data_IF_623922150897
#
_entry.id   IF_623922150897
#
_cell.length_a   1.000
_cell.length_b   1.000
_cell.length_c   1.000
_cell.angle_alpha   90.00
_cell.angle_beta   90.00
_cell.angle_gamma   90.00
#
_symmetry.space_group_name_H-M   'P 1'
#
loop_
_entity.id
_entity.type
_entity.pdbx_description
1 polymer ?
#
# COMPACT_ATOMS: atom_id res chain seq x y z
N UNK A 1 6.83 -2.50 -4.38
CA UNK A 1 5.52 -2.61 -4.65
C UNK A 1 4.90 -4.46 -4.65
N UNK A 2 5.62 -5.18 -5.32
CA UNK A 2 5.76 -6.99 -5.47
C UNK A 2 5.66 -7.17 -3.85
N UNK A 3 5.87 -6.68 -3.19
CA UNK A 3 5.92 -7.28 -1.54
C UNK A 3 4.62 -6.67 -1.30
N UNK A 4 4.17 -6.01 -1.14
CA UNK A 4 2.50 -5.41 -0.88
C UNK A 4 1.86 -5.90 -1.60
N UNK A 5 1.94 -6.26 -2.90
CA UNK A 5 0.94 -7.48 -3.42
C UNK A 5 0.76 -8.92 -3.10
N UNK A 6 1.82 -9.51 -2.56
CA UNK A 6 2.50 -10.65 -2.17
C UNK A 6 1.68 -10.68 -0.32
N UNK A 7 1.53 -9.65 0.24
CA UNK A 7 1.06 -9.52 1.66
C UNK A 7 -0.29 -9.08 1.47
N UNK A 8 -0.79 -8.27 0.47
CA UNK A 8 -2.09 -8.21 0.43
C UNK A 8 -3.17 -9.19 0.01
N UNK A 9 -2.13 -10.53 -0.94
CA UNK A 9 -2.96 -11.21 -1.45
C UNK A 9 -2.42 -12.81 -0.45
N UNK A 10 -1.38 -12.52 0.52
CA UNK A 10 -1.21 -13.41 1.90
C UNK A 10 -2.71 -12.97 2.38
N UNK A 11 -2.77 -12.12 2.94
CA UNK A 11 -4.72 -11.25 3.60
C UNK A 11 -5.52 -11.68 3.02
N UNK A 12 -5.77 -11.58 1.79
CA UNK A 12 -7.09 -12.37 0.84
C UNK A 12 -7.19 -13.78 0.67
N UNK A 13 -6.08 -14.66 1.00
CA UNK A 13 -5.64 -16.05 1.39
C UNK A 13 -6.16 -16.51 2.50
N UNK A 14 -6.17 -15.31 3.69
CA UNK A 14 -6.15 -15.60 4.90
C UNK A 14 -7.47 -15.22 5.39
N UNK A 15 -8.06 -14.37 4.73
CA UNK A 15 -9.56 -13.93 4.57
C UNK A 15 -10.52 -15.16 4.22
N UNK A 16 -10.31 -15.37 3.38
CA UNK A 16 -10.72 -16.47 2.79
C UNK A 16 -11.24 -17.98 3.60
N UNK A 17 -9.94 -17.85 4.12
CA UNK A 17 -9.76 -18.79 4.80
C UNK A 17 -10.60 -19.36 6.21
N UNK A 18 -10.52 -18.09 6.92
CA UNK A 18 -11.39 -17.46 7.81
C UNK A 18 -12.92 -17.53 7.73
N UNK A 19 -13.45 -17.28 6.60
CA UNK A 19 -14.51 -17.23 6.40
C UNK A 19 -15.34 -18.56 5.70
N UNK A 20 -14.14 -19.71 5.23
CA UNK A 20 -14.39 -21.04 5.37
C UNK A 20 -14.85 -22.02 6.07
N UNK A 21 -13.80 -21.54 7.11
CA UNK A 21 -13.89 -22.21 8.76
C UNK A 21 -14.81 -21.95 9.29
N UNK A 22 -15.43 -20.63 9.39
CA UNK A 22 -16.79 -20.39 10.32
C UNK A 22 -15.78 -20.18 11.56
N UNK A 23 -14.59 -19.70 12.02
CA UNK A 23 -14.07 -20.23 13.17
C UNK A 23 -13.65 -18.92 13.33
N UNK A 24 -14.40 -18.00 14.50
CA UNK A 24 -13.81 -16.55 14.77
C UNK A 24 -12.54 -16.78 14.85
N UNK A 25 -12.18 -15.48 14.77
CA UNK A 25 -10.26 -15.54 14.63
C UNK A 25 -10.11 -14.76 15.72
N UNK A 26 -10.23 -15.32 16.57
CA UNK A 26 -10.12 -15.16 17.91
C UNK A 26 -8.93 -14.93 18.81
N UNK A 27 -7.31 -14.95 17.87
CA UNK A 27 -6.44 -15.80 18.28
C UNK A 27 -5.79 -13.90 18.34
N UNK A 28 -5.81 -13.50 19.34
CA UNK A 28 -4.82 -12.08 19.40
C UNK A 28 -3.76 -11.62 18.98
N UNK A 29 -2.70 -12.49 19.03
CA UNK A 29 -1.98 -12.73 18.42
C UNK A 29 -1.44 -12.97 17.06
N UNK A 30 -2.63 -13.64 16.19
CA UNK A 30 -2.94 -13.45 14.56
C UNK A 30 -3.28 -12.17 14.09
N UNK A 31 -3.94 -11.16 14.78
CA UNK A 31 -4.38 -10.05 14.53
C UNK A 31 -3.43 -8.50 15.28
N UNK A 32 -3.05 -9.26 16.36
CA UNK A 32 -1.32 -8.05 16.58
C UNK A 32 -0.37 -8.39 15.20
N UNK A 33 -0.06 -9.26 14.88
CA UNK A 33 0.72 -9.82 14.01
C UNK A 33 0.68 -8.74 12.58
N UNK A 34 -0.99 -9.41 12.65
CA UNK A 34 -1.23 -8.21 11.16
C UNK A 34 -1.55 -6.47 11.29
N UNK A 35 -1.80 -6.44 12.47
CA UNK A 35 -1.74 -5.06 12.83
C UNK A 35 -0.68 -4.00 12.25
N UNK A 36 0.73 -4.92 13.12
CA UNK A 36 2.29 -4.67 12.98
C UNK A 36 2.68 -4.70 11.51
N UNK A 37 2.48 -6.02 10.84
CA UNK A 37 2.98 -6.14 9.29
C UNK A 37 1.48 -5.10 8.54
N UNK A 38 0.49 -5.15 8.33
CA UNK A 38 0.28 -3.45 7.70
C UNK A 38 0.69 -2.00 8.52
N UNK A 39 1.37 -1.78 9.87
CA UNK A 39 1.94 -0.74 9.73
C UNK A 39 3.19 -0.53 9.12
N UNK A 40 3.91 -1.95 8.72
CA UNK A 40 5.25 -1.76 8.33
C UNK A 40 5.15 -1.83 7.07
N UNK A 41 4.19 -2.32 6.11
CA UNK A 41 4.27 -2.15 5.22
C UNK A 41 3.30 -0.82 4.35
N UNK A 42 2.58 -0.21 5.16
CA UNK A 42 2.29 1.26 5.09
C UNK A 42 3.01 2.14 4.92
N UNK A 43 4.19 2.12 6.16
CA UNK A 43 5.50 2.63 6.30
C UNK A 43 6.43 2.81 4.51
N UNK A 44 6.63 1.27 4.49
CA UNK A 44 7.23 0.86 3.06
C UNK A 44 6.64 1.51 1.94
N UNK A 45 5.45 1.52 1.84
CA UNK A 45 4.41 2.00 0.34
C UNK A 45 4.67 3.80 0.35
N UNK A 46 4.76 4.62 1.92
CA UNK A 46 4.55 5.77 1.79
C UNK A 46 6.13 6.21 1.65
N UNK A 47 7.00 5.63 1.75
CA UNK A 47 8.25 6.06 1.64
C UNK A 47 9.00 5.59 -0.30
N UNK A 48 8.43 4.33 -0.62
CA UNK A 48 8.33 4.47 -1.82
C UNK A 48 7.72 5.31 -2.89
N UNK A 49 6.37 5.71 -2.33
CA UNK A 49 5.74 7.14 -2.98
C UNK A 49 6.24 8.32 -3.11
N UNK A 50 6.90 8.34 -1.55
CA UNK A 50 7.73 9.44 -1.64
C UNK A 50 8.59 9.96 -2.37
N UNK A 51 9.70 8.71 -2.57
CA UNK A 51 10.77 8.55 -3.51
C UNK A 51 10.45 8.94 -4.62
N UNK A 52 9.33 7.92 -5.29
CA UNK A 52 8.68 8.39 -6.43
C UNK A 52 8.05 9.73 -7.15
N UNK A 53 7.96 10.60 -5.87
CA UNK A 53 7.47 11.64 -6.45
C UNK A 53 8.25 12.96 -6.73
N UNK A 54 9.61 12.48 -5.70
CA UNK A 54 10.84 13.40 -5.91
C UNK A 54 10.94 13.44 -7.38
N UNK A 55 11.55 12.14 -7.87
CA UNK A 55 11.77 11.40 -8.86
C UNK A 55 11.06 12.26 -10.35
N UNK A 56 9.50 12.12 -9.82
CA UNK A 56 8.73 12.99 -11.03
C UNK A 56 8.83 14.44 -11.05
N UNK A 57 8.89 14.82 -9.87
CA UNK A 57 8.75 16.23 -9.76
C UNK A 57 10.55 16.89 -10.38
N UNK A 58 11.56 16.23 -10.53
CA UNK A 58 12.82 16.46 -11.18
C UNK A 58 12.66 16.43 -12.99
N UNK A 59 11.95 15.31 -13.00
CA UNK A 59 11.99 14.47 -14.50
C UNK A 59 10.68 16.08 -15.13
N UNK A 60 9.79 15.96 -14.10
CA UNK A 60 8.72 17.00 -14.75
C UNK A 60 9.23 18.87 -14.80
N UNK A 61 9.64 18.89 -13.79
CA UNK A 61 10.33 20.31 -13.35
C UNK A 61 11.56 20.83 -13.81
N UNK A 62 12.50 20.07 -13.67
CA UNK A 62 14.11 20.93 -13.84
C UNK A 62 14.80 20.56 -14.63
N UNK A 63 14.23 19.18 -15.65
CA UNK A 63 15.04 18.49 -16.41
C UNK A 63 14.34 18.71 -18.04
N UNK A 64 13.25 19.17 -18.19
CA UNK A 64 12.50 19.05 -19.68
C UNK A 64 11.89 17.92 -19.95
N UNK A 65 12.82 16.94 -19.47
CA UNK A 65 13.15 15.32 -20.50
C UNK A 65 11.77 15.17 -21.11
N UNK A 66 10.75 15.44 -20.46
CA UNK A 66 9.57 15.09 -20.79
C UNK A 66 9.15 15.77 -22.30
N UNK A 67 9.46 17.11 -22.32
CA UNK A 67 9.46 18.02 -23.29
C UNK A 67 10.33 17.87 -24.77
N UNK A 68 11.63 17.31 -24.56
CA UNK A 68 13.17 16.47 -25.30
C UNK A 68 12.68 15.14 -25.83
N UNK A 69 11.87 14.42 -25.26
CA UNK A 69 11.41 12.91 -25.37
C UNK A 69 9.51 12.87 -25.67
N UNK A 70 9.28 13.17 -26.60
CA UNK A 70 7.82 13.23 -26.83
C UNK A 70 7.16 11.75 -26.55
N UNK A 71 8.40 10.53 -26.71
CA UNK A 71 7.87 9.53 -26.80
C UNK A 71 7.76 8.93 -25.47
N UNK A 72 8.05 9.36 -24.01
CA UNK A 72 8.31 9.17 -23.03
C UNK A 72 6.53 9.76 -22.23
N UNK A 73 5.88 8.91 -21.55
CA UNK A 73 4.73 9.11 -21.73
C UNK A 73 4.52 9.69 -19.86
N UNK A 74 5.03 10.83 -19.64
CA UNK A 74 5.36 11.72 -18.05
C UNK A 74 4.62 11.61 -17.50
N UNK A 75 3.15 11.77 -18.17
CA UNK A 75 2.23 12.11 -17.89
C UNK A 75 1.53 10.19 -16.97
N UNK A 76 2.27 9.38 -17.47
CA UNK A 76 1.53 7.83 -17.24
C UNK A 76 2.82 7.69 -15.65
N UNK A 77 3.94 8.15 -15.36
CA UNK A 77 4.84 8.29 -14.25
C UNK A 77 4.14 9.03 -13.41
N UNK A 78 3.57 10.08 -13.62
CA UNK A 78 2.13 10.95 -12.67
C UNK A 78 1.70 10.16 -12.37
N UNK A 79 0.40 10.11 -13.10
CA UNK A 79 -0.65 8.70 -12.76
C UNK A 79 -0.18 7.75 -11.74
N UNK A 80 0.85 7.22 -12.20
CA UNK A 80 1.15 5.98 -11.36
C UNK A 80 1.97 6.45 -10.09
N UNK A 81 2.45 7.67 -10.09
CA UNK A 81 2.64 8.28 -8.55
C UNK A 81 1.42 8.29 -7.78
N UNK A 82 0.61 9.54 -8.32
CA UNK A 82 -0.24 9.59 -7.84
C UNK A 82 -1.22 7.84 -7.02
N UNK A 83 -1.19 6.82 -8.21
CA UNK A 83 -1.96 5.61 -7.38
C UNK A 83 -1.16 4.94 -6.09
N UNK A 84 0.16 5.22 -6.27
CA UNK A 84 0.71 4.88 -5.14
C UNK A 84 0.18 5.42 -3.28
N UNK A 85 0.11 6.85 -3.91
CA UNK A 85 -0.26 7.45 -2.22
C UNK A 85 -2.03 7.56 -2.19
N UNK A 86 -2.42 6.63 -3.41
CA UNK A 86 -3.82 6.46 -3.17
C UNK A 86 -3.89 4.72 -2.49
N UNK A 87 -3.30 4.06 -3.01
CA UNK A 87 -2.71 2.69 -2.19
C UNK A 87 -2.32 2.63 -0.83
N UNK A 88 -1.61 3.61 -0.18
CA UNK A 88 -0.86 3.97 0.97
C UNK A 88 -2.16 4.50 1.73
N UNK A 89 -3.09 5.51 0.98
CA UNK A 89 -4.49 5.73 2.18
C UNK A 89 -5.38 5.11 2.23
N UNK A 90 -5.36 4.00 1.49
CA UNK A 90 -6.33 2.55 1.73
C UNK A 90 -5.54 1.35 2.61
N UNK A 91 -4.27 1.61 2.53
CA UNK A 91 -3.94 0.34 3.25
C UNK A 91 -3.52 0.94 4.46
N UNK A 92 -3.77 2.12 5.22
CA UNK A 92 -3.39 3.39 6.62
C UNK A 92 -5.09 2.65 6.84
N UNK A 93 -5.92 2.98 6.16
CA UNK A 93 -7.58 3.08 6.60
C UNK A 93 -7.83 1.57 7.10
N UNK A 94 -7.01 0.51 6.39
CA UNK A 94 -7.20 -0.73 6.49
C UNK A 94 -6.77 -1.27 8.06
N UNK A 95 -5.62 -1.19 8.16
CA UNK A 95 -4.80 -0.67 9.06
C UNK A 95 -5.32 -0.68 10.37
N UNK A 96 -6.20 0.75 10.42
CA UNK A 96 -6.88 1.44 11.75
C UNK A 96 -8.33 0.67 11.64
N UNK A 97 -8.91 -0.06 10.72
CA UNK A 97 -10.13 -1.01 10.95
C UNK A 97 -9.70 -2.15 11.44
N UNK A 98 -8.86 -2.30 11.96
CA UNK A 98 -8.00 -4.13 11.97
C UNK A 98 -8.07 -3.36 13.44
N UNK A 99 -7.32 -2.26 13.51
CA UNK A 99 -6.90 -1.95 14.70
C UNK A 99 -8.06 -1.44 15.95
N UNK A 100 -9.35 -0.84 15.24
CA UNK A 100 -10.69 -0.89 15.79
C UNK A 100 -11.17 -1.97 16.78
N UNK A 101 -11.20 -2.74 15.26
CA UNK A 101 -11.43 -4.48 15.86
C UNK A 101 -10.92 -4.69 17.06
N UNK A 102 -9.77 -4.94 16.99
CA UNK A 102 -8.86 -5.28 17.94
C UNK A 102 -9.33 -5.18 19.46
N UNK A 103 -9.38 -3.50 19.31
CA UNK A 103 -9.80 -2.84 20.56
C UNK A 103 -11.31 -3.19 20.99
N UNK A 104 -11.94 -3.87 19.86
CA UNK A 104 -13.48 -4.06 20.54
C UNK A 104 -14.24 -4.98 20.55
N UNK A 105 -12.57 -6.19 20.28
CA UNK A 105 -12.70 -7.57 21.10
C UNK A 105 -12.57 -7.71 22.03
#
# INVERSE_FOLDING_TARGET
>A
MGLQALWSLGLACLDIYALKVKRDLHNPLLVSLFVVGDWVTAALSLAAACSSAGVTVLFVRDTEFCKAYTQFSCGRYQISTAMAFITWLLVATSSLVMFWILTSA
#
